data_IF_293994815061
#
_entry.id   IF_293994815061
#
_cell.length_a   1.000
_cell.length_b   1.000
_cell.length_c   1.000
_cell.angle_alpha   90.00
_cell.angle_beta   90.00
_cell.angle_gamma   90.00
#
_symmetry.space_group_name_H-M   'P 1'
#
loop_
_entity.id
_entity.type
_entity.pdbx_description
1 polymer ?
#
# COMPACT_ATOMS: atom_id res chain seq x y z
N UNK A 1 -49.77 -40.15 25.44
CA UNK A 1 -49.29 -38.28 25.70
C UNK A 1 -48.53 -37.97 26.95
N UNK A 2 -47.49 -37.42 26.68
CA UNK A 2 -46.89 -37.01 28.25
C UNK A 2 -45.92 -35.82 27.67
N UNK A 3 -46.39 -34.58 27.89
CA UNK A 3 -45.91 -33.75 27.93
C UNK A 3 -44.68 -33.13 29.08
N UNK A 4 -43.37 -33.34 28.85
CA UNK A 4 -42.37 -33.32 29.96
C UNK A 4 -40.91 -32.92 30.11
N UNK A 5 -40.48 -31.46 29.70
CA UNK A 5 -39.08 -31.37 29.92
C UNK A 5 -38.06 -31.15 28.56
N UNK A 6 -38.73 -29.50 27.63
CA UNK A 6 -37.90 -29.46 26.76
C UNK A 6 -36.82 -28.65 28.17
N UNK A 7 -35.38 -29.24 27.74
CA UNK A 7 -34.30 -28.51 28.32
C UNK A 7 -33.44 -28.27 26.71
N UNK A 8 -33.31 -27.29 25.93
CA UNK A 8 -32.11 -27.16 24.98
C UNK A 8 -31.24 -26.25 25.79
N UNK A 9 -30.30 -26.97 26.20
CA UNK A 9 -28.74 -26.32 26.42
C UNK A 9 -28.55 -25.83 25.42
N UNK A 10 -28.53 -24.38 25.34
CA UNK A 10 -27.73 -23.36 24.05
C UNK A 10 -26.94 -23.26 24.61
N UNK A 11 -26.01 -23.47 24.46
CA UNK A 11 -24.20 -22.97 25.10
C UNK A 11 -24.42 -21.86 23.64
N UNK A 12 -24.28 -20.61 24.29
CA UNK A 12 -23.91 -19.92 23.29
C UNK A 12 -22.36 -18.96 23.60
N UNK A 13 -21.47 -19.78 22.66
CA UNK A 13 -20.77 -19.69 22.38
C UNK A 13 -20.14 -18.01 22.20
N UNK A 14 -19.88 -16.96 22.71
CA UNK A 14 -19.79 -15.73 22.15
C UNK A 14 -18.34 -15.48 21.85
N UNK A 15 -18.38 -16.15 20.32
CA UNK A 15 -16.78 -15.78 19.80
C UNK A 15 -16.28 -14.37 20.09
N UNK A 16 -15.86 -13.35 20.88
CA UNK A 16 -15.32 -12.21 20.62
C UNK A 16 -14.41 -12.53 19.67
N UNK A 17 -14.67 -11.59 18.73
CA UNK A 17 -13.99 -11.50 17.50
C UNK A 17 -12.93 -10.48 18.14
N UNK A 18 -11.83 -10.51 17.88
CA UNK A 18 -10.74 -9.33 17.90
C UNK A 18 -11.14 -8.40 17.03
N UNK A 19 -11.86 -7.54 17.27
CA UNK A 19 -12.12 -6.25 16.30
C UNK A 19 -10.34 -5.75 15.79
N UNK A 20 -9.86 -6.20 14.91
CA UNK A 20 -8.36 -5.72 14.51
C UNK A 20 -8.75 -4.14 14.33
N UNK A 21 -8.59 -3.20 15.46
CA UNK A 21 -8.29 -1.60 14.83
C UNK A 21 -7.19 -1.37 13.79
N UNK A 22 -7.81 -1.23 12.92
CA UNK A 22 -7.20 -1.01 11.14
C UNK A 22 -6.18 0.39 11.61
N UNK A 23 -5.15 0.58 11.87
CA UNK A 23 -4.58 1.52 12.17
C UNK A 23 -4.13 1.85 10.78
N UNK A 24 -4.18 2.47 9.89
CA UNK A 24 -3.61 3.26 8.87
C UNK A 24 -2.52 3.02 8.38
N UNK A 25 -1.59 2.03 7.93
CA UNK A 25 -0.64 2.32 7.89
C UNK A 25 -0.17 3.00 6.79
N UNK A 26 0.69 4.35 6.45
CA UNK A 26 1.08 5.53 5.69
C UNK A 26 2.34 4.40 5.59
N UNK A 27 2.69 3.80 4.15
CA UNK A 27 3.92 3.82 3.21
C UNK A 27 4.77 4.77 3.12
N UNK A 28 6.01 4.15 3.13
CA UNK A 28 7.35 4.93 2.96
C UNK A 28 7.90 4.91 1.05
N UNK A 29 7.90 6.39 0.59
CA UNK A 29 8.46 5.91 -0.68
C UNK A 29 9.53 4.97 -0.54
N UNK A 30 9.97 4.56 -1.53
CA UNK A 30 11.17 3.61 -1.43
C UNK A 30 12.69 4.82 -2.40
N UNK A 31 13.57 4.54 -1.95
CA UNK A 31 14.79 4.90 -2.43
C UNK A 31 14.80 4.21 -3.94
N UNK A 32 15.08 5.60 -4.28
CA UNK A 32 15.51 5.98 -5.85
C UNK A 32 17.22 6.05 -6.39
N UNK A 33 17.02 4.69 -6.84
CA UNK A 33 18.84 5.11 -7.52
C UNK A 33 19.30 6.14 -8.39
N UNK A 34 20.57 6.60 -7.94
CA UNK A 34 21.02 7.79 -9.11
C UNK A 34 21.18 7.52 -10.36
N UNK A 35 20.55 7.79 -11.37
CA UNK A 35 20.24 8.05 -12.44
C UNK A 35 21.44 7.93 -13.33
N UNK A 36 22.91 8.52 -12.55
CA UNK A 36 24.41 8.80 -13.82
C UNK A 36 25.03 7.65 -13.49
N UNK A 37 24.97 6.91 -11.91
CA UNK A 37 25.34 5.77 -12.02
C UNK A 37 25.03 4.11 -12.08
N UNK A 38 23.14 4.53 -12.33
CA UNK A 38 22.78 3.15 -11.73
C UNK A 38 22.53 1.92 -13.04
N UNK A 39 22.82 1.15 -12.37
CA UNK A 39 22.79 -0.09 -13.93
C UNK A 39 21.46 -0.65 -13.89
N UNK A 40 21.06 -1.43 -14.88
CA UNK A 40 19.64 -1.84 -15.03
C UNK A 40 19.32 -3.07 -13.95
N UNK A 41 20.15 -3.73 -13.14
CA UNK A 41 19.24 -4.62 -12.24
C UNK A 41 18.82 -3.72 -11.11
N UNK A 42 19.58 -2.15 -11.20
CA UNK A 42 18.86 -1.61 -9.95
C UNK A 42 17.59 -0.57 -10.31
N UNK A 43 17.63 -0.10 -11.74
CA UNK A 43 16.74 0.27 -11.72
C UNK A 43 14.95 -0.83 -12.01
N UNK A 44 15.56 -1.99 -12.18
CA UNK A 44 14.59 -3.28 -12.31
C UNK A 44 14.10 -3.42 -10.86
N UNK A 45 15.01 -3.14 -10.26
CA UNK A 45 14.67 -2.99 -8.71
C UNK A 45 14.13 -2.14 -7.76
N UNK A 46 13.91 -1.27 -8.22
CA UNK A 46 13.74 0.25 -8.11
C UNK A 46 12.02 0.78 -8.73
N UNK A 47 11.74 -0.50 -10.36
CA UNK A 47 10.36 -0.42 -10.22
C UNK A 47 9.59 -1.42 -9.66
N UNK A 48 10.34 -2.80 -8.87
CA UNK A 48 9.74 -3.26 -8.52
C UNK A 48 9.19 -2.99 -6.87
N UNK A 49 9.99 -2.15 -6.49
CA UNK A 49 9.98 -1.26 -5.24
C UNK A 49 8.76 -0.41 -4.93
N UNK A 50 8.76 0.22 -6.37
CA UNK A 50 8.05 1.53 -6.31
C UNK A 50 6.41 0.81 -6.83
N UNK A 51 5.87 -0.45 -7.47
CA UNK A 51 5.08 -1.26 -7.72
C UNK A 51 4.68 -1.42 -6.44
N UNK A 52 5.58 -2.46 -5.47
CA UNK A 52 4.96 -2.15 -4.26
C UNK A 52 4.95 -0.93 -3.14
N UNK A 53 5.02 0.23 -3.07
CA UNK A 53 5.14 1.31 -2.76
C UNK A 53 3.54 1.63 -3.26
N UNK A 54 2.90 1.64 -4.46
CA UNK A 54 1.97 2.05 -5.24
C UNK A 54 0.64 0.91 -4.40
N UNK A 55 0.99 -0.45 -4.53
CA UNK A 55 0.05 -1.05 -3.83
C UNK A 55 -0.04 -0.63 -2.39
N UNK A 56 0.68 -0.54 -1.94
CA UNK A 56 0.37 -0.43 -0.52
C UNK A 56 -0.34 1.10 -0.28
N UNK A 57 0.33 2.09 -0.93
CA UNK A 57 -0.51 3.60 -1.40
C UNK A 57 -1.38 3.33 -1.45
N UNK A 58 -2.00 2.94 -1.71
CA UNK A 58 -3.63 2.34 -2.72
C UNK A 58 -4.36 1.80 -1.44
N UNK A 59 -3.91 0.96 -0.94
CA UNK A 59 -4.20 0.65 0.42
C UNK A 59 -4.56 1.09 1.59
N UNK A 60 -3.58 2.39 1.83
CA UNK A 60 -3.60 3.45 2.48
C UNK A 60 -5.03 4.68 1.92
N UNK A 61 -4.65 4.77 1.11
CA UNK A 61 -5.93 5.67 0.22
C UNK A 61 -7.49 5.00 0.62
N UNK A 62 -7.22 3.97 0.46
CA UNK A 62 -8.82 3.57 1.06
C UNK A 62 -8.87 3.26 2.11
N UNK A 63 -8.10 2.88 3.09
CA UNK A 63 -8.26 3.47 4.41
C UNK A 63 -8.40 4.91 4.85
N UNK A 64 -7.55 5.86 4.70
CA UNK A 64 -7.68 7.46 5.08
C UNK A 64 -9.02 7.59 3.97
N UNK A 65 -9.78 7.21 3.21
CA UNK A 65 -11.03 7.47 2.54
C UNK A 65 -12.16 8.36 2.64
N UNK A 66 -12.30 8.50 3.79
CA UNK A 66 -13.10 9.04 4.82
C UNK A 66 -12.73 10.64 5.40
N UNK A 67 -11.35 10.85 5.09
CA UNK A 67 -10.82 12.19 5.59
C UNK A 67 -10.49 12.55 4.53
N UNK A 68 -10.85 13.19 3.33
CA UNK A 68 -10.45 14.59 2.53
C UNK A 68 -9.41 15.12 2.33
N UNK A 69 -8.83 15.51 3.24
CA UNK A 69 -7.83 15.90 3.52
C UNK A 69 -6.71 15.27 3.28
N UNK A 70 -6.64 14.62 4.12
CA UNK A 70 -5.11 13.69 4.57
C UNK A 70 -5.66 12.20 2.89
N UNK A 71 -6.43 12.03 2.18
CA UNK A 71 -6.82 11.81 0.80
C UNK A 71 -5.85 12.66 -0.12
N UNK A 72 -6.45 13.66 -0.28
CA UNK A 72 -6.13 14.34 -1.32
C UNK A 72 -4.16 14.83 -1.15
N UNK A 73 -3.89 14.74 0.22
CA UNK A 73 -2.10 15.56 0.20
C UNK A 73 -1.72 14.44 0.51
N UNK A 74 -2.39 13.19 0.29
CA UNK A 74 -1.45 11.80 -0.18
C UNK A 74 -1.58 11.80 -1.73
N UNK A 75 -2.81 11.62 -2.28
CA UNK A 75 -2.99 12.04 -3.85
C UNK A 75 -1.05 12.44 -4.15
N UNK A 76 -1.54 13.97 -3.69
CA UNK A 76 -0.28 14.80 -4.01
C UNK A 76 0.94 13.93 -3.98
N UNK A 77 1.17 13.60 -2.75
CA UNK A 77 2.42 12.56 -2.18
C UNK A 77 2.96 11.56 -3.60
N UNK A 78 1.63 10.83 -3.96
CA UNK A 78 2.35 9.82 -4.69
C UNK A 78 2.10 10.16 -6.46
N UNK A 79 1.73 11.37 -6.76
CA UNK A 79 1.45 12.19 -8.27
C UNK A 79 3.53 12.20 -7.91
N UNK A 80 3.96 13.16 -6.58
CA UNK A 80 5.29 13.88 -6.54
C UNK A 80 6.29 12.72 -7.02
N UNK A 81 6.02 11.75 -6.34
CA UNK A 81 6.78 10.14 -6.24
C UNK A 81 6.66 9.81 -7.78
N UNK A 82 5.68 9.07 -8.11
CA UNK A 82 5.82 9.32 -9.80
C UNK A 82 6.36 9.82 -10.75
N UNK A 83 6.28 11.55 -10.61
CA UNK A 83 7.25 11.82 -11.29
C UNK A 83 8.43 11.91 -11.22
N UNK A 84 9.06 11.65 -9.57
CA UNK A 84 10.64 11.30 -9.62
C UNK A 84 11.00 10.20 -10.05
N UNK A 85 10.18 9.44 -10.09
CA UNK A 85 11.05 8.02 -10.80
C UNK A 85 10.67 7.98 -11.96
N UNK A 86 9.65 8.70 -12.81
CA UNK A 86 9.63 8.93 -14.17
C UNK A 86 10.79 9.67 -15.03
N UNK A 87 11.30 10.95 -13.83
CA UNK A 87 12.59 11.19 -13.89
C UNK A 87 13.46 10.53 -14.69
N UNK A 88 13.65 10.25 -13.12
CA UNK A 88 14.83 8.97 -13.41
C UNK A 88 15.23 7.96 -14.50
N UNK A 89 13.95 7.49 -14.65
CA UNK A 89 13.72 6.30 -15.80
C UNK A 89 14.09 6.98 -16.92
N UNK A 90 13.84 8.17 -17.25
CA UNK A 90 14.18 9.54 -18.16
C UNK A 90 15.81 9.18 -18.49
N UNK A 91 16.02 10.05 -17.52
CA UNK A 91 17.34 10.36 -17.45
C UNK A 91 18.51 9.16 -17.55
N UNK A 92 18.02 8.03 -16.82
CA UNK A 92 18.74 6.47 -17.52
C UNK A 92 18.75 6.52 -18.63
N UNK A 93 17.47 6.13 -19.58
CA UNK A 93 16.74 5.90 -20.62
C UNK A 93 18.03 6.82 -21.96
N UNK A 94 18.26 8.03 -21.19
CA UNK A 94 19.30 9.18 -22.08
C UNK A 94 20.59 8.46 -22.22
N UNK A 95 20.74 8.62 -20.64
CA UNK A 95 22.25 7.66 -21.00
C UNK A 95 22.64 6.79 -21.19
N UNK A 96 22.03 5.31 -21.72
CA UNK A 96 22.20 4.02 -22.04
C UNK A 96 21.67 4.31 -23.69
N UNK A 97 21.15 5.52 -24.30
CA UNK A 97 21.15 5.70 -26.02
C UNK A 97 22.59 6.23 -26.05
N UNK A 98 23.07 7.05 -25.29
CA UNK A 98 24.52 8.04 -25.89
C UNK A 98 25.64 6.69 -25.39
N UNK A 99 25.59 5.79 -24.65
CA UNK A 99 26.88 4.93 -24.17
C UNK A 99 26.73 3.67 -25.12
#
# INVERSE_FOLDING_TARGET
MNVKAILAASIIATAVVPVATLACHKPTPPTLPDPDAAVTAQMVKAKHQMKAFMDAANAYLDCISGDTRQYNAWIDEMAKTADQFNAIVRKYKRRMATT
#
